data_IF_808882649114
#
_entry.id   IF_808882649114
#
_cell.length_a   1.000
_cell.length_b   1.000
_cell.length_c   1.000
_cell.angle_alpha   90.00
_cell.angle_beta   90.00
_cell.angle_gamma   90.00
#
_symmetry.space_group_name_H-M   'P 1'
#
loop_
_entity.id
_entity.type
_entity.pdbx_description
1 polymer ?
#
# COMPACT_ATOMS: atom_id res chain seq x y z
N UNK A 1 -0.99 17.13 -7.92
CA UNK A 1 0.70 17.10 -7.33
C UNK A 1 1.35 16.81 -8.18
N UNK A 2 1.56 15.54 -8.95
CA UNK A 2 2.32 15.12 -9.75
C UNK A 2 3.09 16.00 -10.62
N UNK A 3 1.94 16.51 -11.81
CA UNK A 3 2.43 17.64 -12.88
C UNK A 3 2.84 18.57 -12.62
N UNK A 4 2.22 19.04 -11.19
CA UNK A 4 3.10 20.77 -10.63
C UNK A 4 5.04 20.79 -10.66
N UNK A 5 4.79 19.13 -9.68
CA UNK A 5 6.19 18.28 -9.80
C UNK A 5 7.07 18.31 -11.03
N UNK A 6 6.84 17.98 -11.64
CA UNK A 6 7.39 17.45 -13.66
C UNK A 6 7.38 19.53 -13.93
N UNK A 7 6.37 19.96 -14.19
CA UNK A 7 6.53 21.20 -14.20
C UNK A 7 7.42 22.28 -13.36
N UNK A 8 7.85 22.30 -12.59
CA UNK A 8 8.91 23.06 -11.65
C UNK A 8 10.62 22.15 -11.96
N UNK A 9 10.48 21.54 -12.19
CA UNK A 9 11.41 20.51 -12.05
C UNK A 9 12.47 20.57 -12.57
N UNK A 10 12.37 21.49 -13.93
CA UNK A 10 13.61 22.25 -14.57
C UNK A 10 13.97 23.74 -14.21
N UNK A 11 13.09 24.35 -13.41
CA UNK A 11 13.43 25.56 -12.79
C UNK A 11 13.70 25.61 -11.59
N UNK A 12 13.33 24.81 -11.18
CA UNK A 12 14.02 24.42 -9.53
C UNK A 12 14.87 23.54 -8.89
N UNK A 13 15.87 23.57 -8.16
CA UNK A 13 16.88 22.48 -7.65
C UNK A 13 16.07 22.05 -6.21
N UNK A 14 15.41 22.35 -5.60
CA UNK A 14 14.15 21.15 -5.55
C UNK A 14 12.85 22.28 -5.11
N UNK A 15 11.68 21.13 -4.97
CA UNK A 15 9.94 21.53 -5.41
C UNK A 15 9.54 21.21 -3.98
N UNK A 16 9.20 21.83 -3.24
CA UNK A 16 7.77 21.91 -2.16
C UNK A 16 6.61 21.63 -2.88
N UNK A 17 5.62 20.44 -2.10
CA UNK A 17 4.29 19.94 -2.21
C UNK A 17 4.18 20.62 -1.20
N UNK A 18 2.94 21.40 -0.97
CA UNK A 18 1.95 22.12 0.20
C UNK A 18 0.96 22.49 -0.36
N UNK A 19 -0.52 21.82 1.02
CA UNK A 19 -1.72 22.01 0.43
C UNK A 19 -2.42 23.17 0.53
N UNK A 20 -3.50 23.87 -0.36
CA UNK A 20 -3.91 24.93 -0.55
C UNK A 20 -4.70 25.45 0.68
N UNK A 21 -5.05 24.33 1.38
CA UNK A 21 -6.16 24.10 2.56
C UNK A 21 -5.61 25.39 3.69
N UNK A 22 -4.35 26.12 3.66
CA UNK A 22 -3.78 26.62 5.00
C UNK A 22 -3.90 25.86 6.33
N UNK A 23 -3.80 24.89 6.26
CA UNK A 23 -3.49 23.63 7.49
C UNK A 23 -2.17 23.75 7.59
N UNK A 24 -1.19 23.14 6.90
CA UNK A 24 0.04 23.57 6.95
C UNK A 24 1.11 24.92 7.48
N UNK A 25 1.43 24.25 8.20
CA UNK A 25 3.10 25.71 9.14
C UNK A 25 3.82 25.76 7.86
N UNK A 26 4.12 27.37 7.20
CA UNK A 26 5.05 27.60 6.37
C UNK A 26 6.28 27.97 7.00
N UNK A 27 6.31 28.05 8.45
CA UNK A 27 7.47 27.97 9.21
C UNK A 27 8.64 26.80 9.05
N UNK A 28 7.56 25.63 9.07
CA UNK A 28 8.56 24.46 8.22
C UNK A 28 9.52 24.67 7.24
N UNK A 29 9.40 25.67 6.85
CA UNK A 29 9.92 25.64 5.06
C UNK A 29 11.25 25.35 5.67
N UNK A 30 12.00 26.64 6.67
CA UNK A 30 12.88 26.63 6.76
C UNK A 30 13.72 25.29 7.48
N UNK A 31 13.04 24.71 7.98
CA UNK A 31 13.45 23.04 8.28
C UNK A 31 13.84 22.27 7.12
N UNK A 32 12.76 22.29 6.79
CA UNK A 32 13.24 21.55 5.30
C UNK A 32 14.40 22.25 4.65
N UNK A 33 14.58 23.49 4.23
CA UNK A 33 15.82 23.63 4.11
C UNK A 33 16.78 23.41 4.23
N UNK A 34 16.87 23.49 5.12
CA UNK A 34 17.94 22.90 6.79
C UNK A 34 18.74 21.28 6.09
N UNK A 35 17.44 21.06 6.10
CA UNK A 35 17.68 19.76 5.90
C UNK A 35 17.95 18.86 4.31
N UNK A 36 17.91 19.64 3.13
CA UNK A 36 17.98 19.82 1.99
C UNK A 36 19.60 19.97 2.02
N UNK A 37 20.07 21.07 2.42
CA UNK A 37 21.56 22.08 2.71
C UNK A 37 22.08 20.83 3.61
N UNK A 38 21.70 19.96 4.32
CA UNK A 38 22.71 18.91 5.08
C UNK A 38 22.48 17.72 4.05
N UNK A 39 21.96 17.44 3.22
CA UNK A 39 22.23 16.18 1.83
C UNK A 39 21.29 15.82 1.86
N UNK A 40 19.96 15.91 2.38
CA UNK A 40 18.71 15.48 2.29
C UNK A 40 18.25 15.64 0.98
N UNK A 41 17.84 14.04 0.00
CA UNK A 41 16.94 14.89 -0.99
C UNK A 41 16.08 14.99 -1.26
N UNK A 42 15.01 13.86 0.22
CA UNK A 42 13.39 13.93 0.35
C UNK A 42 13.33 14.67 1.28
N UNK A 43 12.78 15.38 1.62
CA UNK A 43 11.97 15.43 2.97
C UNK A 43 10.73 15.41 3.99
N UNK A 44 10.28 14.77 4.24
CA UNK A 44 8.45 14.53 4.74
C UNK A 44 8.34 15.37 6.04
N UNK A 45 7.00 16.35 5.73
CA UNK A 45 5.98 16.98 6.79
C UNK A 45 5.55 15.58 7.28
N UNK A 46 5.67 15.54 8.36
CA UNK A 46 4.78 14.47 9.45
C UNK A 46 3.86 15.46 9.96
N UNK A 47 2.43 15.52 10.66
CA UNK A 47 1.73 16.25 11.28
C UNK A 47 1.91 15.47 12.73
N UNK A 48 2.31 16.33 13.74
CA UNK A 48 2.68 16.71 15.83
C UNK A 48 1.85 15.70 16.24
N UNK A 49 0.23 16.33 15.67
CA UNK A 49 -0.46 15.71 16.47
C UNK A 49 -1.93 15.17 15.89
N UNK A 50 -2.30 14.03 16.49
CA UNK A 50 -4.23 13.76 16.06
C UNK A 50 -4.06 13.73 17.90
N UNK A 51 -4.29 14.23 18.85
CA UNK A 51 -4.65 14.42 19.86
C UNK A 51 -6.06 15.14 20.03
N UNK A 52 -6.37 15.57 19.05
CA UNK A 52 -7.86 16.51 18.63
C UNK A 52 -8.82 15.59 18.46
N UNK A 53 -8.40 14.46 17.75
CA UNK A 53 -9.35 13.37 17.31
C UNK A 53 -9.91 12.37 18.20
N UNK A 54 -11.39 12.26 17.88
CA UNK A 54 -12.11 11.58 18.97
C UNK A 54 -11.54 9.53 18.92
N UNK A 55 -11.67 9.12 20.47
CA UNK A 55 -11.05 7.81 20.63
C UNK A 55 -11.86 6.53 19.29
N UNK A 56 -12.63 6.96 18.48
CA UNK A 56 -13.55 6.08 17.48
C UNK A 56 -12.48 6.68 16.11
N UNK A 57 -12.14 7.26 15.67
CA UNK A 57 -10.90 7.80 14.34
C UNK A 57 -9.85 7.32 15.00
N UNK A 58 -9.43 7.52 15.93
CA UNK A 58 -7.70 7.17 16.28
C UNK A 58 -7.63 5.24 16.44
N UNK A 59 -9.21 4.94 16.95
CA UNK A 59 -8.67 3.68 16.84
C UNK A 59 -8.81 2.56 15.87
N UNK A 60 -10.11 3.19 14.11
CA UNK A 60 -9.91 3.28 13.07
C UNK A 60 -8.57 3.03 12.34
N UNK A 61 -8.74 4.40 12.69
CA UNK A 61 -7.12 5.12 11.69
C UNK A 61 -5.67 3.77 12.16
N UNK A 62 -5.71 3.54 13.63
CA UNK A 62 -4.96 2.78 13.98
C UNK A 62 -4.78 1.36 13.64
N UNK A 63 -6.01 0.61 13.18
CA UNK A 63 -6.13 -0.38 13.12
C UNK A 63 -6.13 -0.39 11.06
N UNK A 64 -6.51 0.76 10.53
CA UNK A 64 -6.38 0.53 9.25
C UNK A 64 -4.40 0.95 8.88
N UNK A 65 -4.26 1.41 9.78
CA UNK A 65 -2.18 1.49 9.49
C UNK A 65 -1.85 0.16 9.72
N UNK A 66 -2.16 -0.52 11.04
CA UNK A 66 -1.91 -1.79 11.07
C UNK A 66 -1.87 -2.90 10.65
N UNK A 67 -3.39 -2.76 9.29
CA UNK A 67 -3.56 -3.22 8.23
C UNK A 67 -2.89 -3.07 7.30
N UNK A 68 -2.66 -2.50 6.50
CA UNK A 68 -1.74 -1.67 5.83
C UNK A 68 -0.22 -2.44 5.72
N UNK A 69 0.40 -2.00 7.02
CA UNK A 69 1.85 -2.55 7.46
C UNK A 69 1.94 -4.01 7.22
N UNK A 70 0.64 -4.81 7.67
CA UNK A 70 0.57 -6.20 7.90
C UNK A 70 0.85 -6.82 6.32
N UNK A 71 -0.09 -5.76 5.31
CA UNK A 71 0.02 -6.17 3.95
C UNK A 71 0.86 -5.51 3.16
N UNK A 72 2.18 -5.16 4.07
CA UNK A 72 3.36 -5.05 3.26
C UNK A 72 3.40 -3.34 3.17
N UNK A 73 2.27 -2.31 3.17
CA UNK A 73 2.91 -1.32 2.56
C UNK A 73 3.52 -0.32 3.84
N UNK A 74 4.80 0.16 3.20
CA UNK A 74 5.30 0.75 3.69
C UNK A 74 4.94 2.66 3.19
N UNK A 75 4.24 2.66 4.60
CA UNK A 75 4.43 4.31 5.01
C UNK A 75 4.13 4.67 5.85
N UNK A 76 4.89 6.30 5.70
CA UNK A 76 5.02 6.76 6.90
C UNK A 76 3.71 7.66 7.64
N UNK A 77 3.71 7.01 9.05
CA UNK A 77 2.65 7.41 9.45
C UNK A 77 2.26 9.01 10.12
N UNK A 78 0.90 9.13 9.72
CA UNK A 78 0.46 10.59 9.42
C UNK A 78 1.43 11.61 8.41
N UNK A 79 2.16 10.66 7.83
CA UNK A 79 2.55 11.62 6.65
C UNK A 79 1.76 12.44 5.74
N UNK A 80 2.00 13.67 5.66
CA UNK A 80 1.07 14.76 4.75
C UNK A 80 1.91 14.84 2.90
N UNK A 81 1.22 15.26 2.35
CA UNK A 81 1.41 15.99 0.98
C UNK A 81 2.50 16.62 0.98
N UNK A 82 2.67 17.24 2.47
CA UNK A 82 3.89 18.37 2.92
C UNK A 82 5.12 17.79 2.37
N UNK A 83 5.89 18.12 1.51
CA UNK A 83 6.95 17.39 1.27
C UNK A 83 7.85 18.73 0.66
N UNK A 84 9.65 18.07 0.85
CA UNK A 84 10.58 18.42 -0.23
C UNK A 84 11.06 17.84 -0.98
N UNK A 85 11.29 17.78 -2.23
CA UNK A 85 12.21 16.53 -3.06
C UNK A 85 13.10 17.68 -4.07
N UNK A 86 14.67 17.53 -3.64
CA UNK A 86 15.49 17.36 -4.84
C UNK A 86 15.05 17.51 -6.43
N UNK A 87 15.88 17.66 -7.02
CA UNK A 87 15.87 17.66 -8.56
C UNK A 87 16.12 16.35 -9.13
N UNK A 88 16.96 15.87 -8.66
CA UNK A 88 17.80 14.62 -8.48
C UNK A 88 16.28 13.64 -7.77
N UNK A 89 15.93 13.52 -6.90
CA UNK A 89 14.80 12.69 -6.42
C UNK A 89 13.45 13.28 -7.79
N UNK A 90 13.06 13.93 -8.06
CA UNK A 90 12.28 14.21 -9.16
C UNK A 90 12.36 13.61 -10.55
N UNK A 91 13.77 13.84 -11.16
CA UNK A 91 14.47 13.04 -12.16
C UNK A 91 14.39 11.59 -12.06
N UNK A 92 14.68 10.92 -10.77
CA UNK A 92 14.08 9.63 -10.48
C UNK A 92 12.54 9.18 -10.42
N UNK A 93 11.91 10.07 -10.10
CA UNK A 93 11.01 10.19 -10.30
C UNK A 93 9.66 10.03 -10.99
N UNK A 94 10.52 11.44 -12.50
CA UNK A 94 10.42 11.08 -13.66
C UNK A 94 10.00 10.10 -14.80
N UNK A 95 11.38 9.36 -14.28
CA UNK A 95 11.37 7.84 -15.49
C UNK A 95 10.34 6.57 -14.60
N UNK A 96 9.53 6.55 -14.18
CA UNK A 96 8.14 6.16 -13.68
C UNK A 96 6.67 6.22 -14.35
N UNK A 97 6.68 5.71 -15.81
CA UNK A 97 5.41 6.43 -16.51
C UNK A 97 3.98 5.14 -16.24
N UNK A 98 4.29 4.49 -14.65
CA UNK A 98 3.06 4.31 -14.47
C UNK A 98 1.64 5.10 -14.26
N UNK A 99 0.70 4.67 -15.06
CA UNK A 99 -0.69 5.38 -15.27
C UNK A 99 -1.37 5.71 -13.52
N UNK A 100 -0.96 4.80 -12.45
CA UNK A 100 -1.76 5.33 -11.37
C UNK A 100 -0.42 5.29 -10.11
N UNK A 101 0.33 5.98 -10.33
CA UNK A 101 1.26 6.53 -8.92
C UNK A 101 0.79 6.95 -8.33
N UNK A 102 1.10 5.67 -6.71
CA UNK A 102 0.62 6.08 -5.44
C UNK A 102 2.03 6.93 -4.68
N UNK A 103 2.32 7.85 -4.94
CA UNK A 103 3.58 8.67 -4.54
C UNK A 103 3.74 8.58 -3.50
N UNK A 104 2.48 8.34 -2.12
CA UNK A 104 3.42 7.92 -0.67
C UNK A 104 3.60 7.08 -0.20
N UNK A 105 3.52 5.62 -1.22
CA UNK A 105 3.86 4.79 -1.00
C UNK A 105 5.28 4.71 -2.11
N UNK A 106 5.76 4.95 -3.40
CA UNK A 106 6.65 4.77 -4.18
C UNK A 106 7.73 5.97 -3.97
N UNK A 107 7.36 6.89 -3.14
CA UNK A 107 8.31 7.84 -3.03
C UNK A 107 9.64 7.34 -2.53
N UNK A 108 8.88 7.08 -0.71
CA UNK A 108 9.39 6.07 0.46
C UNK A 108 10.95 5.17 -0.48
N UNK A 109 10.06 4.32 -1.54
CA UNK A 109 10.97 3.02 -1.74
C UNK A 109 12.03 3.33 -2.69
N UNK A 110 12.13 4.76 -3.72
CA UNK A 110 12.97 5.41 -4.19
C UNK A 110 14.46 5.36 -3.27
N UNK A 111 14.51 4.51 -2.32
CA UNK A 111 15.66 4.85 -1.52
C UNK A 111 17.01 6.14 -1.30
N UNK A 112 16.41 7.10 -1.62
CA UNK A 112 17.18 8.72 -1.55
C UNK A 112 17.48 8.96 -0.16
N UNK A 113 18.38 9.65 0.97
CA UNK A 113 18.62 10.14 1.40
C UNK A 113 17.46 11.05 2.05
N UNK A 114 16.79 10.77 3.18
CA UNK A 114 15.70 11.11 3.86
C UNK A 114 15.52 11.71 4.87
N UNK A 115 14.27 12.81 5.72
CA UNK A 115 14.61 13.39 6.66
C UNK A 115 13.22 13.80 7.04
N UNK A 116 12.65 13.76 8.59
CA UNK A 116 11.18 13.92 8.55
C UNK A 116 11.74 15.30 9.61
N UNK A 117 10.45 16.19 9.25
CA UNK A 117 10.01 17.25 10.18
C UNK A 117 8.80 16.68 10.75
N UNK A 118 8.85 17.36 11.96
CA UNK A 118 7.07 17.69 12.58
C UNK A 118 6.40 19.16 12.26
N UNK A 119 5.60 19.28 12.01
CA UNK A 119 4.48 20.46 12.73
C UNK A 119 3.46 20.22 12.98
N UNK A 120 3.20 21.74 13.26
CA UNK A 120 1.85 21.02 14.01
C UNK A 120 0.49 21.81 12.97
N UNK A 121 -0.45 21.39 12.95
CA UNK A 121 -1.50 21.80 12.18
C UNK A 121 -2.62 22.50 12.50
N UNK A 122 -2.62 23.63 11.70
CA UNK A 122 -3.75 24.84 11.74
C UNK A 122 -5.13 24.20 12.09
N UNK A 123 -6.01 24.57 12.71
CA UNK A 123 -7.29 24.45 12.76
C UNK A 123 -7.75 25.32 10.91
N UNK A 124 -8.69 24.32 10.44
CA UNK A 124 -9.02 25.29 9.07
C UNK A 124 -9.79 26.24 8.98
N UNK A 125 -9.30 27.39 8.02
CA UNK A 125 -9.99 28.48 8.12
C UNK A 125 -11.55 28.58 7.39
N UNK A 126 -11.63 27.67 6.70
CA UNK A 126 -12.86 27.40 6.07
C UNK A 126 -12.96 26.14 5.12
N UNK A 127 -14.53 25.25 5.01
CA UNK A 127 -14.58 23.92 5.03
C UNK A 127 -14.84 22.72 5.61
N UNK A 128 -15.34 22.21 5.29
CA UNK A 128 -15.78 20.49 5.66
C UNK A 128 -14.91 19.54 5.43
N UNK A 129 -14.94 18.65 6.39
CA UNK A 129 -13.56 17.26 5.52
C UNK A 129 -14.89 16.58 4.15
N UNK A 130 -14.38 16.46 3.14
CA UNK A 130 -15.11 15.39 2.64
C UNK A 130 -14.48 14.44 2.24
N UNK A 131 -13.75 13.68 3.46
CA UNK A 131 -13.03 12.54 3.43
C UNK A 131 -14.50 11.43 3.78
N UNK A 132 -15.04 11.04 3.38
CA UNK A 132 -16.07 9.97 3.10
C UNK A 132 -15.37 8.42 3.85
N UNK A 133 -15.46 7.43 4.92
CA UNK A 133 -14.91 6.14 4.82
C UNK A 133 -14.88 5.35 3.32
N UNK A 134 -16.14 5.70 2.50
CA UNK A 134 -15.69 5.50 1.31
C UNK A 134 -14.79 5.64 0.23
N UNK A 135 -13.88 6.81 0.31
CA UNK A 135 -13.38 7.36 0.23
C UNK A 135 -11.83 6.56 0.50
N UNK A 136 -12.12 6.65 2.14
CA UNK A 136 -10.93 5.92 2.92
C UNK A 136 -10.62 5.04 1.97
N UNK A 137 -11.67 4.29 2.43
CA UNK A 137 -11.13 2.64 1.64
C UNK A 137 -11.10 2.13 0.29
N UNK A 138 -11.60 2.74 -0.89
CA UNK A 138 -10.83 3.03 -2.37
C UNK A 138 -9.32 2.95 -2.37
N UNK A 139 -8.74 4.59 -1.06
CA UNK A 139 -7.40 4.75 -1.12
C UNK A 139 -6.30 3.78 -0.31
N UNK A 140 -7.12 2.93 0.07
CA UNK A 140 -6.43 1.97 0.79
C UNK A 140 -6.58 0.69 -0.39
N UNK A 141 -7.51 0.06 -0.64
CA UNK A 141 -7.67 -0.84 -1.68
C UNK A 141 -6.66 -0.50 -2.49
N UNK A 142 -6.83 0.88 -3.70
CA UNK A 142 -5.94 1.46 -4.13
C UNK A 142 -4.00 1.12 -3.89
N UNK A 143 -4.04 1.52 -2.91
CA UNK A 143 -2.33 1.44 -2.29
C UNK A 143 -2.19 0.19 -2.10
N UNK A 144 -3.13 -1.16 -1.54
CA UNK A 144 -2.46 -1.89 -1.23
C UNK A 144 -2.26 -3.06 -2.83
N UNK A 145 -3.13 -2.71 -3.17
CA UNK A 145 -3.10 -3.10 -4.66
C UNK A 145 -2.06 -2.98 -5.32
N UNK A 146 -1.41 -1.76 -5.12
CA UNK A 146 -0.51 -0.60 -6.10
C UNK A 146 0.87 -1.10 -5.77
N UNK A 147 1.22 -1.28 -4.07
CA UNK A 147 2.60 -1.87 -3.84
C UNK A 147 2.53 -2.75 -2.95
N UNK A 148 1.69 -3.64 -3.03
CA UNK A 148 1.99 -5.25 -1.95
C UNK A 148 1.68 -6.16 -2.39
N UNK A 149 2.00 -7.21 -2.85
CA UNK A 149 2.38 -8.48 -3.50
C UNK A 149 1.62 -9.65 -2.39
N UNK A 150 1.73 -8.98 -1.14
CA UNK A 150 1.13 -9.82 0.34
C UNK A 150 -0.49 -10.51 -0.13
N UNK A 151 -1.25 -9.71 -0.26
CA UNK A 151 -2.33 -9.81 -0.87
C UNK A 151 -2.72 -11.18 -1.48
N UNK A 152 -1.71 -11.18 -2.95
CA UNK A 152 -1.87 -12.18 -3.65
C UNK A 152 -0.54 -14.19 -3.10
N UNK A 153 0.04 -13.40 -2.14
CA UNK A 153 0.78 -14.46 -1.70
C UNK A 153 -0.49 -15.07 -0.41
N UNK A 154 -1.29 -14.26 0.21
CA UNK A 154 -2.17 -14.97 0.78
C UNK A 154 -3.43 -15.66 0.28
N UNK A 155 -3.29 -15.38 -1.28
CA UNK A 155 -4.36 -16.51 -2.10
C UNK A 155 -3.35 -17.56 -2.27
N UNK A 156 -2.46 -17.41 -2.38
CA UNK A 156 -1.80 -18.95 -2.96
C UNK A 156 -1.31 -19.99 -1.41
N UNK A 157 -1.14 -18.74 -0.05
CA UNK A 157 -1.14 -19.87 0.89
C UNK A 157 -2.28 -20.87 1.21
N UNK A 158 -3.79 -19.88 0.58
CA UNK A 158 -5.33 -19.96 1.23
C UNK A 158 -5.47 -21.37 0.30
N UNK A 159 -5.45 -21.29 -1.60
CA UNK A 159 -4.89 -22.54 -2.37
C UNK A 159 -4.35 -23.70 -2.10
N UNK A 160 -3.02 -23.78 -1.28
CA UNK A 160 -2.24 -24.40 -0.98
C UNK A 160 -3.10 -25.54 0.26
N UNK A 161 -3.75 -24.23 1.61
CA UNK A 161 -3.94 -25.13 2.45
C UNK A 161 -5.25 -26.22 2.18
N UNK A 162 -6.14 -25.23 0.85
CA UNK A 162 -7.02 -25.90 0.38
C UNK A 162 -6.78 -27.13 -0.32
N UNK A 163 -5.84 -27.39 -0.70
CA UNK A 163 -5.13 -27.98 -2.15
C UNK A 163 -4.71 -29.34 -0.72
N UNK A 164 -4.26 -29.20 0.00
CA UNK A 164 -3.75 -29.88 1.31
C UNK A 164 -4.87 -30.86 2.11
N UNK A 165 -6.21 -30.31 2.26
CA UNK A 165 -7.13 -30.18 2.92
C UNK A 165 -8.12 -31.33 1.85
N UNK A 166 -8.20 -31.21 0.54
CA UNK A 166 -8.48 -32.05 -0.40
C UNK A 166 -7.83 -33.37 -0.46
N UNK A 167 -6.46 -33.54 -0.02
CA UNK A 167 -5.67 -34.87 -0.06
C UNK A 167 -6.51 -35.23 0.76
N UNK A 168 -6.20 -35.21 1.98
CA UNK A 168 -6.71 -35.43 3.01
C UNK A 168 -8.01 -36.26 3.07
N UNK A 169 -9.18 -35.46 2.52
CA UNK A 169 -10.24 -35.99 2.23
C UNK A 169 -10.22 -37.20 1.47
N UNK A 170 -9.74 -36.87 0.04
CA UNK A 170 -9.42 -38.13 -0.79
C UNK A 170 -8.66 -39.37 -0.10
N UNK A 171 -7.87 -38.78 0.83
CA UNK A 171 -7.28 -40.01 1.63
C UNK A 171 -8.68 -40.91 2.27
N UNK A 172 -9.03 -40.26 3.13
CA UNK A 172 -10.07 -40.63 3.71
C UNK A 172 -11.33 -40.84 3.11
N UNK A 173 -11.53 -40.84 1.50
CA UNK A 173 -12.61 -41.59 1.24
C UNK A 173 -11.92 -42.72 0.55
N UNK A 174 -10.92 -43.17 -0.37
CA UNK A 174 -10.22 -44.10 -0.14
C UNK A 174 -10.48 -45.25 1.06
N UNK A 175 -9.72 -44.51 2.50
CA UNK A 175 -10.02 -45.74 3.52
C UNK A 175 -11.85 -46.07 3.50
N UNK A 176 -12.56 -44.95 3.64
CA UNK A 176 -13.64 -45.37 3.87
C UNK A 176 -14.63 -46.70 2.46
N UNK A 177 -13.92 -46.16 1.29
CA UNK A 177 -13.97 -47.76 0.41
C UNK A 177 -13.88 -48.99 0.78
N UNK A 178 -12.23 -48.55 0.98
CA UNK A 178 -12.05 -50.14 1.22
C UNK A 178 -12.78 -50.66 2.64
N UNK A 179 -13.22 -49.73 3.61
CA UNK A 179 -13.85 -50.44 4.51
C UNK A 179 -15.12 -50.25 4.66
N UNK A 180 -15.73 -50.68 3.54
CA UNK A 180 -17.27 -50.72 2.72
C UNK A 180 -18.15 -49.99 3.41
N UNK A 181 -17.72 -48.73 4.05
CA UNK A 181 -18.63 -47.54 4.15
C UNK A 181 -19.12 -46.77 3.42
N UNK A 182 -19.36 -46.84 1.79
CA UNK A 182 -19.32 -45.77 1.54
C UNK A 182 -20.98 -45.01 1.17
N UNK A 183 -21.16 -43.64 1.36
CA UNK A 183 -22.32 -42.87 0.76
C UNK A 183 -21.95 -42.94 -0.62
N UNK A 184 -22.31 -43.17 -1.72
CA UNK A 184 -22.21 -43.45 -2.51
C UNK A 184 -22.09 -41.88 -3.34
N UNK A 185 -21.11 -41.14 -3.81
CA UNK A 185 -20.70 -40.31 -4.43
C UNK A 185 -20.84 -38.87 -3.65
N UNK A 186 -20.97 -38.71 -2.46
CA UNK A 186 -20.86 -37.92 -2.12
C UNK A 186 -19.80 -37.20 -1.55
N UNK A 187 -18.80 -38.10 -1.36
CA UNK A 187 -17.31 -37.88 -1.09
C UNK A 187 -16.49 -37.58 -1.56
N UNK A 188 -16.94 -38.35 -2.94
CA UNK A 188 -15.93 -38.22 -4.36
C UNK A 188 -16.36 -37.03 -4.96
N UNK A 189 -17.88 -35.94 -4.95
CA UNK A 189 -17.55 -34.99 -5.18
C UNK A 189 -17.73 -34.02 -4.42
N UNK A 190 -17.33 -33.97 -3.34
CA UNK A 190 -16.68 -33.22 -2.73
C UNK A 190 -14.73 -32.99 -2.31
N UNK A 191 -14.36 -34.21 -2.73
CA UNK A 191 -13.44 -34.00 -2.84
C UNK A 191 -12.86 -33.61 -4.13
N UNK A 192 -13.44 -33.98 -4.70
CA UNK A 192 -12.69 -33.48 -6.63
C UNK A 192 -13.26 -31.77 -6.57
N UNK A 193 -13.84 -31.33 -6.07
CA UNK A 193 -14.70 -30.50 -5.79
C UNK A 193 -13.35 -28.98 -5.09
N UNK A 194 -13.06 -29.86 -3.91
CA UNK A 194 -12.48 -28.96 -3.01
C UNK A 194 -10.49 -29.30 -3.86
N UNK A 195 -10.58 -30.12 -4.59
CA UNK A 195 -9.18 -30.62 -5.50
C UNK A 195 -9.26 -29.25 -6.51
N UNK A 196 -9.66 -29.30 -7.31
CA UNK A 196 -10.58 -28.44 -8.55
C UNK A 196 -10.26 -27.32 -7.61
N UNK A 197 -11.00 -26.60 -6.87
CA UNK A 197 -10.96 -25.43 -6.48
C UNK A 197 -9.56 -24.92 -5.76
N UNK A 198 -9.15 -25.84 -4.81
CA UNK A 198 -7.55 -25.46 -4.67
C UNK A 198 -6.67 -25.40 -5.47
N UNK A 199 -6.68 -26.22 -6.58
CA UNK A 199 -5.83 -26.25 -7.69
C UNK A 199 -5.84 -24.61 -8.89
N UNK A 200 -7.30 -24.48 -8.69
CA UNK A 200 -7.32 -22.83 -9.31
C UNK A 200 -7.21 -21.94 -8.40
N UNK A 201 -6.93 -21.78 -7.19
CA UNK A 201 -6.32 -20.63 -6.39
C UNK A 201 -4.86 -20.63 -6.34
N UNK A 202 -4.12 -21.73 -6.06
CA UNK A 202 -2.91 -21.87 -6.66
C UNK A 202 -2.75 -21.18 -7.66
N UNK A 203 -3.36 -21.89 -9.00
CA UNK A 203 -3.02 -21.40 -10.55
C UNK A 203 -3.11 -19.44 -10.29
N UNK A 204 -4.45 -19.54 -10.09
CA UNK A 204 -4.32 -17.49 -9.81
C UNK A 204 -3.79 -16.82 -9.19
N UNK A 205 -3.35 -17.26 -8.10
CA UNK A 205 -2.17 -17.01 -7.00
C UNK A 205 -0.57 -16.73 -7.62
N UNK A 206 -0.23 -17.53 -8.37
CA UNK A 206 0.84 -17.80 -9.13
C UNK A 206 1.06 -16.83 -10.33
N UNK A 207 -0.22 -17.05 -10.87
CA UNK A 207 -0.59 -15.79 -12.05
C UNK A 207 -0.25 -14.95 -12.07
N UNK A 208 -1.32 -13.96 -10.96
CA UNK A 208 -0.85 -12.67 -10.18
C UNK A 208 0.78 -12.60 -9.65
N UNK A 209 1.04 -13.42 -9.13
CA UNK A 209 2.76 -12.99 -8.83
C UNK A 209 3.54 -12.86 -9.89
N UNK A 210 3.66 -13.38 -11.02
CA UNK A 210 4.00 -13.18 -12.17
C UNK A 210 3.83 -12.02 -13.20
N UNK A 211 2.26 -11.39 -12.58
CA UNK A 211 1.92 -10.62 -13.57
C UNK A 211 2.54 -8.97 -12.40
N UNK A 212 2.60 -9.21 -11.58
CA UNK A 212 3.04 -8.38 -10.48
C UNK A 212 4.64 -7.99 -10.69
N UNK A 213 4.98 -9.19 -10.82
CA UNK A 213 6.91 -8.67 -11.42
C UNK A 213 6.86 -8.22 -12.44
N UNK A 214 5.95 -8.78 -13.24
CA UNK A 214 6.41 -8.39 -14.90
C UNK A 214 6.23 -6.69 -14.98
N UNK A 215 5.02 -6.34 -13.91
CA UNK A 215 5.07 -4.58 -14.08
C UNK A 215 5.69 -3.63 -13.25
N UNK A 216 6.26 -4.70 -11.95
CA UNK A 216 7.21 -3.96 -11.31
C UNK A 216 8.49 -4.13 -11.44
N UNK A 217 8.98 -5.21 -12.35
CA UNK A 217 10.60 -5.12 -12.82
C UNK A 217 10.88 -3.70 -13.83
N UNK A 218 12.13 -3.56 -13.91
CA UNK A 218 12.49 -2.48 -14.19
C UNK A 218 12.08 -3.17 -15.46
N UNK A 219 12.26 -2.29 -16.88
CA UNK A 219 12.34 -2.75 -18.09
C UNK A 219 13.38 -2.17 -18.75
N UNK A 220 14.57 -3.22 -19.39
CA UNK A 220 16.34 -2.79 -19.26
C UNK A 220 16.48 -2.07 -20.21
#
# INVERSE_FOLDING_TARGET
ILAGMMAARSKADAVVTIDADLQQDIEALDQFLECYQNGCEIVYGVRNDRDTDGFFKKTTAGLFYKLMHVLGCQTITNHADYRLMSKKALDALSEFHETNLFLRGLIPTMGFQSDIVYFDVKEREAGQSKYTLKKMMTLAVDGITSMSTRPLQMIVILGFLTFLFSIGLFISCIVDWANGAVVAGWTTTVASTCLIGGITLLSQGIIGEYICLLYTSPSP
#
